data_IF_268507730725
#
_entry.id   IF_268507730725
#
_cell.length_a   1.000
_cell.length_b   1.000
_cell.length_c   1.000
_cell.angle_alpha   90.00
_cell.angle_beta   90.00
_cell.angle_gamma   90.00
#
_symmetry.space_group_name_H-M   'P 1'
#
loop_
_entity.id
_entity.type
_entity.pdbx_description
1 polymer ?
#
# COMPACT_ATOMS: atom_id res chain seq x y z
N UNK A 1 16.98 18.86 -11.21
CA UNK A 1 16.74 17.91 -11.55
C UNK A 1 15.11 17.95 -10.73
N UNK A 2 14.55 17.14 -11.13
CA UNK A 2 12.60 17.41 -11.14
C UNK A 2 12.72 16.63 -9.88
N UNK A 3 11.44 16.94 -9.27
CA UNK A 3 11.21 16.44 -7.77
C UNK A 3 10.96 14.79 -7.75
N UNK A 4 11.40 14.35 -7.09
CA UNK A 4 11.53 12.86 -7.08
C UNK A 4 10.25 11.99 -6.42
N UNK A 5 9.39 13.00 -6.34
CA UNK A 5 8.11 12.68 -6.12
C UNK A 5 6.72 13.23 -6.58
N UNK A 6 6.59 12.61 -7.47
CA UNK A 6 5.26 13.19 -8.67
C UNK A 6 3.68 12.83 -8.13
N UNK A 7 3.13 13.71 -8.19
CA UNK A 7 1.64 14.23 -7.37
C UNK A 7 0.56 14.10 -8.22
N UNK A 8 -0.50 13.86 -8.46
CA UNK A 8 -0.89 13.34 -9.70
C UNK A 8 -2.60 13.32 -8.91
N UNK A 9 -3.75 13.69 -9.54
CA UNK A 9 -5.05 13.98 -9.29
C UNK A 9 -6.05 13.39 -10.35
N UNK A 10 -7.03 12.18 -9.99
CA UNK A 10 -7.60 11.74 -11.01
C UNK A 10 -8.97 11.70 -10.25
N UNK A 11 -9.35 12.44 -10.45
CA UNK A 11 -10.84 12.83 -9.42
C UNK A 11 -10.70 12.81 -7.93
N UNK A 12 -11.74 11.81 -7.09
CA UNK A 12 -10.84 11.61 -6.05
C UNK A 12 -9.83 10.47 -5.53
N UNK A 13 -8.94 10.06 -6.36
CA UNK A 13 -8.23 9.40 -6.54
C UNK A 13 -5.96 10.17 -6.60
N UNK A 14 -5.65 9.60 -5.52
CA UNK A 14 -4.23 10.98 -5.70
C UNK A 14 -3.30 9.97 -5.87
N UNK A 15 -2.56 10.10 -7.18
CA UNK A 15 -1.50 9.23 -7.67
C UNK A 15 -0.15 9.48 -6.87
N UNK A 16 0.52 8.88 -6.32
CA UNK A 16 1.79 9.32 -6.10
C UNK A 16 3.03 8.28 -7.01
N UNK A 17 3.96 8.76 -7.75
CA UNK A 17 4.76 8.16 -8.49
C UNK A 17 6.47 8.97 -7.80
N UNK A 18 6.67 7.43 -7.44
CA UNK A 18 8.26 7.63 -7.01
C UNK A 18 9.40 8.19 -8.48
N UNK A 19 9.57 9.01 -8.52
CA UNK A 19 10.35 9.63 -9.86
C UNK A 19 11.89 10.14 -9.52
N UNK A 20 12.31 9.24 -9.45
CA UNK A 20 13.93 8.89 -9.86
C UNK A 20 14.36 7.76 -10.70
N UNK A 21 14.15 7.31 -11.78
CA UNK A 21 14.01 6.20 -12.72
C UNK A 21 15.50 6.15 -12.89
N UNK A 22 16.37 7.00 -12.78
CA UNK A 22 17.96 6.91 -13.02
C UNK A 22 18.92 5.93 -11.78
N UNK A 23 18.10 6.41 -10.72
CA UNK A 23 18.08 5.64 -9.41
C UNK A 23 17.54 4.42 -9.20
N UNK A 24 16.91 3.55 -9.98
CA UNK A 24 15.38 2.52 -10.11
C UNK A 24 14.63 2.80 -9.04
N UNK A 25 14.15 4.28 -9.04
CA UNK A 25 12.82 4.76 -7.95
C UNK A 25 13.63 4.49 -6.44
N UNK A 26 15.26 4.49 -6.08
CA UNK A 26 15.61 4.32 -4.80
C UNK A 26 14.93 5.60 -3.82
N UNK A 27 14.62 4.76 -2.64
CA UNK A 27 14.00 5.44 -1.59
C UNK A 27 15.00 6.57 -0.87
N UNK A 28 15.28 8.00 -1.32
CA UNK A 28 16.39 8.96 -0.55
C UNK A 28 15.57 9.22 0.59
N UNK A 29 16.41 10.39 1.52
CA UNK A 29 15.45 10.91 2.26
C UNK A 29 14.77 11.82 1.94
N UNK A 30 15.04 12.78 0.96
CA UNK A 30 14.00 13.47 0.58
C UNK A 30 12.68 12.87 -0.20
N UNK A 31 12.88 11.82 -0.61
CA UNK A 31 11.74 11.36 -1.45
C UNK A 31 10.48 10.28 -0.15
N UNK A 32 11.65 9.97 0.64
CA UNK A 32 10.42 9.63 2.01
C UNK A 32 10.25 10.79 2.54
N UNK A 33 10.46 11.61 3.23
CA UNK A 33 10.09 12.82 3.71
C UNK A 33 8.64 13.42 3.00
N UNK A 34 8.84 13.34 1.05
CA UNK A 34 7.88 14.36 -0.02
C UNK A 34 6.88 12.94 0.23
N UNK A 35 7.00 11.64 0.76
CA UNK A 35 5.77 10.94 0.54
C UNK A 35 4.98 10.89 1.53
N UNK A 36 5.89 11.00 2.71
CA UNK A 36 4.77 10.67 4.20
C UNK A 36 3.92 12.04 4.29
N UNK A 37 4.79 13.14 3.62
CA UNK A 37 3.96 14.82 3.78
C UNK A 37 2.83 14.36 2.59
N UNK A 38 2.72 13.89 2.05
CA UNK A 38 1.88 13.50 0.73
C UNK A 38 0.97 13.01 1.25
N UNK A 39 1.34 12.09 2.33
CA UNK A 39 0.35 10.54 2.81
C UNK A 39 -0.25 11.68 3.80
N UNK A 40 -0.29 12.44 4.60
CA UNK A 40 -0.41 13.32 6.07
C UNK A 40 -1.90 14.08 5.27
N UNK A 41 -1.06 15.15 4.03
CA UNK A 41 -1.65 15.89 3.44
C UNK A 41 -3.20 15.31 2.70
N UNK A 42 -3.08 14.41 2.00
CA UNK A 42 -4.03 13.38 1.65
C UNK A 42 -5.18 12.73 2.68
N UNK A 43 -4.33 12.60 3.79
CA UNK A 43 -5.19 11.91 5.08
C UNK A 43 -6.58 13.60 5.49
N UNK A 44 -5.92 14.24 5.36
CA UNK A 44 -6.43 15.36 5.77
C UNK A 44 -7.26 16.40 4.87
N UNK A 45 -7.67 15.90 3.13
CA UNK A 45 -8.23 16.34 2.19
C UNK A 45 -9.29 15.50 2.23
N UNK A 46 -10.91 15.77 2.41
CA UNK A 46 -11.55 14.67 2.08
C UNK A 46 -11.84 14.97 1.29
N UNK A 47 -11.85 15.34 0.12
CA UNK A 47 -11.75 15.21 -1.87
C UNK A 47 -10.77 14.31 -2.27
N UNK A 48 -10.18 13.51 -1.69
CA UNK A 48 -9.28 12.27 -1.84
C UNK A 48 -9.78 11.19 -1.22
N UNK A 49 -10.03 9.81 -1.56
CA UNK A 49 -10.99 8.99 -1.12
C UNK A 49 -9.64 7.71 -1.43
N UNK A 50 -8.74 7.77 -2.18
CA UNK A 50 -7.49 6.63 -2.35
C UNK A 50 -6.37 7.07 -2.53
N UNK A 51 -5.26 6.40 -2.88
CA UNK A 51 -3.86 6.87 -3.24
C UNK A 51 -3.75 5.78 -3.82
N UNK A 52 -3.03 5.72 -4.77
CA UNK A 52 -2.22 4.74 -5.83
C UNK A 52 -0.55 5.11 -5.77
N UNK A 53 -0.14 4.43 -5.91
CA UNK A 53 1.76 4.04 -5.58
C UNK A 53 2.09 3.80 -6.88
N UNK A 54 3.15 4.08 -7.23
CA UNK A 54 3.86 3.36 -8.33
C UNK A 54 5.13 4.09 -8.60
N UNK A 55 5.76 3.79 -9.77
CA UNK A 55 7.39 3.90 -9.65
C UNK A 55 7.26 4.70 -11.55
N UNK A 56 8.22 5.12 -11.16
CA UNK A 56 8.62 6.38 -12.68
C UNK A 56 9.03 5.29 -13.53
N UNK A 57 8.93 5.21 -14.91
CA UNK A 57 9.69 4.10 -16.14
C UNK A 57 8.94 2.89 -16.07
N UNK A 58 9.10 1.68 -16.60
CA UNK A 58 9.58 0.72 -16.35
C UNK A 58 10.36 -0.99 -15.61
N UNK A 59 11.37 -0.15 -15.13
CA UNK A 59 12.48 -0.49 -14.73
C UNK A 59 11.85 -1.05 -13.38
N UNK A 60 11.54 -0.35 -12.25
CA UNK A 60 11.73 -0.29 -10.53
C UNK A 60 10.48 0.22 -10.34
N UNK A 61 9.55 -0.17 -9.58
CA UNK A 61 8.23 0.50 -8.47
C UNK A 61 9.88 1.04 -7.57
N UNK A 62 10.40 0.59 -6.59
CA UNK A 62 11.32 0.93 -6.10
C UNK A 62 12.64 -0.43 -6.05
N UNK A 63 13.97 0.57 -5.72
CA UNK A 63 15.31 -0.67 -4.93
C UNK A 63 14.85 -0.45 -3.72
N UNK A 64 13.85 -0.07 -3.27
CA UNK A 64 14.68 0.11 -1.67
C UNK A 64 15.16 1.23 -1.19
N UNK A 65 15.84 1.29 0.02
CA UNK A 65 16.32 2.46 0.71
C UNK A 65 18.11 2.91 -0.57
N UNK A 66 17.94 4.23 -0.59
CA UNK A 66 19.10 4.48 -0.79
C UNK A 66 20.38 4.39 -0.20
N UNK A 67 21.30 2.91 -0.68
CA UNK A 67 22.31 3.06 0.20
C UNK A 67 23.47 3.44 0.18
N UNK A 68 23.72 4.54 -0.93
CA UNK A 68 24.43 5.79 -0.80
C UNK A 68 24.37 6.44 0.32
N UNK A 69 23.19 6.72 0.51
CA UNK A 69 22.38 7.72 2.03
C UNK A 69 22.74 6.89 3.29
N UNK A 70 22.21 6.29 2.75
CA UNK A 70 22.53 4.96 4.32
C UNK A 70 23.73 5.18 4.57
N UNK A 71 24.96 4.69 3.62
CA UNK A 71 25.92 4.85 4.29
C UNK A 71 26.60 5.64 4.54
N UNK A 72 26.20 7.12 4.27
CA UNK A 72 26.88 8.83 4.68
C UNK A 72 26.41 8.99 6.29
N UNK A 73 25.43 8.25 7.03
CA UNK A 73 24.52 8.37 8.23
C UNK A 73 23.09 8.03 8.40
N UNK A 74 23.03 6.99 8.27
CA UNK A 74 21.56 6.45 8.01
C UNK A 74 20.57 6.55 9.10
N UNK A 75 20.93 6.84 10.57
CA UNK A 75 20.37 7.37 11.30
C UNK A 75 19.17 8.50 10.93
N UNK A 76 18.97 9.13 10.22
CA UNK A 76 18.08 9.69 9.75
C UNK A 76 16.95 9.04 9.25
N UNK A 77 16.97 8.07 8.43
CA UNK A 77 16.24 6.69 7.71
C UNK A 77 15.96 6.10 8.11
N UNK A 78 16.34 5.79 9.94
CA UNK A 78 16.11 4.45 11.02
C UNK A 78 14.87 6.10 12.30
N UNK A 79 14.69 6.77 11.94
CA UNK A 79 14.05 7.61 12.94
C UNK A 79 12.28 7.08 12.40
N UNK A 80 11.55 7.61 13.60
CA UNK A 80 9.99 7.52 13.59
C UNK A 80 9.59 8.15 12.46
N UNK A 81 9.91 9.78 12.24
CA UNK A 81 9.33 10.40 11.41
C UNK A 81 9.54 10.13 10.13
N UNK A 82 10.49 8.78 9.54
CA UNK A 82 11.34 8.43 8.59
C UNK A 82 10.78 7.04 8.24
N UNK A 83 10.17 6.64 9.24
CA UNK A 83 9.36 5.40 8.88
C UNK A 83 7.91 5.11 8.03
N UNK A 84 8.25 5.09 6.79
CA UNK A 84 7.72 4.82 5.57
C UNK A 84 6.28 3.99 5.94
N UNK A 85 6.78 2.61 7.04
CA UNK A 85 5.85 1.33 7.04
C UNK A 85 4.64 1.98 8.10
N UNK A 86 5.29 3.01 9.30
CA UNK A 86 4.43 3.50 10.59
C UNK A 86 3.39 4.63 9.50
N UNK A 87 3.70 5.30 8.33
CA UNK A 87 3.46 6.54 7.78
C UNK A 87 2.06 5.58 7.40
N UNK A 88 2.05 4.77 6.50
CA UNK A 88 1.06 3.62 5.82
C UNK A 88 0.10 3.45 6.52
N UNK A 89 0.67 2.46 7.47
CA UNK A 89 -0.29 1.81 8.51
C UNK A 89 -0.91 3.01 8.96
N UNK A 90 -0.63 4.27 9.46
CA UNK A 90 -1.63 5.56 10.50
C UNK A 90 -2.47 5.77 9.03
N UNK A 91 -2.51 5.59 7.88
CA UNK A 91 -3.01 6.23 6.60
C UNK A 91 -4.33 5.89 6.89
N UNK A 92 -5.58 6.57 7.07
CA UNK A 92 -7.24 6.11 7.11
C UNK A 92 -8.00 5.51 5.84
N UNK A 93 -7.05 6.00 4.62
CA UNK A 93 -7.79 5.86 3.41
C UNK A 93 -7.07 4.43 2.52
N UNK A 94 -7.86 4.19 1.46
CA UNK A 94 -7.44 3.16 0.87
C UNK A 94 -5.86 3.76 0.18
N UNK A 95 -5.17 2.43 0.10
CA UNK A 95 -3.42 3.01 -0.41
C UNK A 95 -3.11 1.67 -1.48
N UNK A 96 -3.13 1.94 -2.88
CA UNK A 96 -2.99 0.85 -3.57
C UNK A 96 -1.53 0.96 -4.32
N UNK A 97 -0.73 -0.21 -4.28
CA UNK A 97 0.25 -0.31 -4.56
C UNK A 97 0.12 -0.80 -6.71
N UNK A 98 0.73 0.05 -7.17
CA UNK A 98 1.22 -0.41 -8.60
C UNK A 98 2.27 -0.64 -9.23
N UNK A 99 2.45 -2.01 -8.70
CA UNK A 99 3.96 -2.50 -9.08
C UNK A 99 4.45 -2.74 -10.74
N UNK A 100 5.13 -1.87 -10.69
CA UNK A 100 5.62 -1.56 -12.48
C UNK A 100 6.60 -2.26 -13.14
N UNK A 101 7.48 -2.97 -11.80
CA UNK A 101 9.14 -3.61 -12.02
C UNK A 101 9.16 -4.20 -11.31
N UNK A 102 10.84 -3.70 -10.93
CA UNK A 102 11.13 -4.38 -9.71
C UNK A 102 11.20 -3.63 -8.11
N UNK A 103 10.57 -4.60 -7.12
CA UNK A 103 9.82 -4.31 -6.10
C UNK A 103 11.10 -5.25 -4.86
N UNK A 104 12.20 -4.01 -4.54
CA UNK A 104 12.95 -4.76 -3.59
C UNK A 104 13.35 -4.00 -2.09
N UNK A 105 13.32 -5.17 -1.43
CA UNK A 105 13.71 -4.72 0.03
C UNK A 105 12.29 -3.80 0.65
N UNK A 106 13.43 -2.43 0.98
CA UNK A 106 12.24 -1.22 0.97
C UNK A 106 10.85 -1.08 0.59
N UNK A 107 10.86 -1.42 -0.40
CA UNK A 107 9.80 -1.46 -1.68
C UNK A 107 9.39 -2.65 -0.84
N UNK A 108 9.61 -4.22 -0.76
CA UNK A 108 8.40 -5.03 -0.37
C UNK A 108 7.99 -4.82 1.20
N UNK A 109 8.72 -3.78 2.16
CA UNK A 109 8.17 -3.35 2.95
C UNK A 109 7.29 -2.39 2.85
N UNK A 110 7.48 -1.61 2.05
CA UNK A 110 6.31 -0.67 1.46
C UNK A 110 4.85 -1.16 0.80
N UNK A 111 4.87 -2.25 0.21
CA UNK A 111 4.12 -2.70 -0.72
C UNK A 111 2.83 -3.81 0.43
N UNK A 112 3.85 -4.41 1.47
CA UNK A 112 3.27 -5.27 2.76
C UNK A 112 2.61 -4.47 4.15
N UNK A 113 2.51 -2.99 3.52
CA UNK A 113 1.54 -2.03 4.42
C UNK A 113 0.83 -1.43 3.63
N UNK A 114 0.61 -1.56 2.10
CA UNK A 114 -0.43 -0.97 1.46
C UNK A 114 -1.88 -2.15 1.09
N UNK A 115 -2.86 -1.78 1.06
CA UNK A 115 -4.21 -2.27 1.22
C UNK A 115 -4.46 -3.35 -0.02
N UNK A 116 -4.05 -2.82 -1.00
CA UNK A 116 -3.81 -3.79 -2.21
C UNK A 116 -2.66 -3.89 -2.82
N UNK A 117 -2.26 -4.64 -3.76
CA UNK A 117 -0.67 -4.41 -4.12
C UNK A 117 -1.40 -5.58 -5.74
N UNK A 118 -1.51 -5.04 -6.83
CA UNK A 118 -1.29 -5.08 -8.20
C UNK A 118 0.10 -5.20 -8.59
N UNK A 119 0.64 -6.00 -9.29
CA UNK A 119 1.91 -5.98 -10.09
C UNK A 119 1.73 -6.55 -11.90
N UNK A 120 2.50 -5.54 -11.99
CA UNK A 120 2.57 -5.97 -14.03
C UNK A 120 3.26 -7.90 -13.32
N UNK A 121 2.74 -8.03 -14.58
CA UNK A 121 3.46 -9.23 -14.75
C UNK A 121 4.57 -9.98 -15.43
N UNK A 122 5.66 -8.67 -15.44
CA UNK A 122 7.29 -8.55 -15.59
C UNK A 122 8.08 -8.25 -13.87
N UNK A 123 6.94 -7.94 -13.14
CA UNK A 123 7.54 -7.52 -12.07
C UNK A 123 8.05 -8.39 -11.20
N UNK A 124 9.29 -8.15 -10.41
CA UNK A 124 10.00 -9.10 -9.46
C UNK A 124 10.54 -8.95 -8.30
N UNK A 125 10.05 -9.14 -6.99
CA UNK A 125 10.49 -9.26 -5.63
C UNK A 125 11.58 -9.37 -4.99
N UNK A 126 12.18 -8.80 -4.60
CA UNK A 126 13.60 -9.55 -3.12
C UNK A 126 13.36 -8.53 -1.89
N UNK A 127 13.97 -9.32 -0.98
CA UNK A 127 14.40 -8.88 0.43
C UNK A 127 15.83 -9.21 0.18
N UNK A 128 16.45 -8.17 0.29
CA UNK A 128 17.56 -8.34 -0.10
C UNK A 128 18.75 -7.92 0.86
N UNK A 129 17.98 -7.40 2.40
CA UNK A 129 18.71 -6.96 3.65
C UNK A 129 19.96 -7.94 3.69
N UNK A 130 19.68 -9.46 3.75
CA UNK A 130 21.17 -10.08 3.99
C UNK A 130 21.85 -10.22 3.76
N UNK A 131 21.58 -9.75 2.07
CA UNK A 131 22.69 -9.48 1.16
C UNK A 131 24.01 -8.03 1.38
N UNK A 132 22.87 -6.92 1.39
CA UNK A 132 23.68 -5.97 2.07
C UNK A 132 23.94 -5.67 3.98
N UNK A 133 23.89 -6.71 4.02
CA UNK A 133 24.14 -6.82 5.57
C UNK A 133 23.10 -5.74 6.74
N UNK A 134 22.05 -5.74 6.55
CA UNK A 134 21.36 -4.93 6.82
C UNK A 134 20.22 -5.90 7.73
N UNK A 135 19.68 -5.20 8.61
CA UNK A 135 18.75 -5.77 9.54
C UNK A 135 16.90 -5.13 8.94
N UNK A 136 15.95 -5.23 8.52
CA UNK A 136 14.65 -4.63 8.37
C UNK A 136 14.10 -4.28 9.57
N UNK A 137 13.61 -2.81 9.15
CA UNK A 137 12.67 -2.22 10.06
C UNK A 137 11.49 -1.22 9.79
N UNK A 138 10.97 -1.61 8.62
CA UNK A 138 9.29 -0.76 8.34
C UNK A 138 8.89 -2.45 8.32
N UNK A 139 9.03 -3.82 8.59
CA UNK A 139 8.27 -4.63 9.17
C UNK A 139 7.87 -5.75 7.91
N UNK A 140 9.22 -6.20 7.03
CA UNK A 140 9.14 -7.15 6.23
C UNK A 140 9.09 -8.56 7.60
N UNK A 141 9.88 -8.61 7.98
CA UNK A 141 10.05 -9.56 8.96
C UNK A 141 8.67 -10.38 9.61
N UNK A 142 8.08 -9.34 10.27
CA UNK A 142 6.76 -9.94 10.72
C UNK A 142 5.62 -9.68 9.66
N UNK A 143 5.40 -9.02 8.69
CA UNK A 143 4.21 -9.15 7.72
C UNK A 143 4.28 -10.16 6.47
N UNK A 144 5.56 -9.75 6.33
CA UNK A 144 5.88 -10.87 5.08
C UNK A 144 5.64 -12.68 5.70
N UNK A 145 6.06 -12.82 6.77
CA UNK A 145 5.73 -14.01 7.30
C UNK A 145 4.07 -14.99 7.88
N UNK A 146 3.34 -13.41 8.00
CA UNK A 146 1.80 -13.57 8.14
C UNK A 146 1.08 -13.71 6.86
N UNK A 147 1.59 -12.90 5.64
CA UNK A 147 1.24 -13.33 4.53
C UNK A 147 0.96 -14.61 3.61
N UNK A 148 2.43 -14.51 3.47
CA UNK A 148 2.84 -15.69 2.84
C UNK A 148 3.53 -17.06 3.56
N UNK A 149 2.93 -17.12 4.86
CA UNK A 149 3.27 -18.19 5.65
C UNK A 149 5.44 -18.19 6.42
N UNK A 150 5.63 -18.55 6.89
CA UNK A 150 6.81 -18.55 7.85
C UNK A 150 7.94 -19.37 6.72
N UNK A 151 7.97 -20.13 6.47
CA UNK A 151 8.85 -21.01 5.59
C UNK A 151 8.92 -20.17 4.06
N UNK A 152 7.93 -19.94 3.35
CA UNK A 152 8.19 -18.76 2.37
C UNK A 152 8.97 -17.87 2.42
N UNK A 153 8.65 -16.98 3.83
CA UNK A 153 9.15 -15.53 4.19
C UNK A 153 10.78 -15.50 4.37
N UNK A 154 10.72 -16.89 5.40
CA UNK A 154 12.90 -17.34 5.44
C UNK A 154 13.49 -17.66 4.21
N UNK A 155 12.64 -18.25 3.20
CA UNK A 155 13.26 -18.70 2.45
C UNK A 155 13.66 -16.97 1.14
N UNK A 156 13.00 -16.51 0.99
CA UNK A 156 12.53 -14.90 0.21
C UNK A 156 13.83 -14.39 1.22
N UNK A 157 13.69 -13.72 2.72
CA UNK A 157 14.54 -13.47 3.32
C UNK A 157 16.09 -13.84 3.50
N UNK A 158 16.01 -14.86 3.81
CA UNK A 158 17.32 -15.49 3.96
C UNK A 158 18.13 -15.71 3.13
N UNK A 159 17.86 -15.75 2.10
CA UNK A 159 18.64 -15.90 0.71
C UNK A 159 18.69 -14.70 -0.30
N UNK A 160 18.12 -13.98 -0.09
CA UNK A 160 17.80 -12.49 -0.60
C UNK A 160 17.25 -12.86 -2.01
N UNK A 161 16.67 -13.74 -2.42
CA UNK A 161 16.63 -14.05 -3.81
C UNK A 161 15.36 -13.58 -4.88
N UNK A 162 15.33 -13.14 -5.77
CA UNK A 162 14.56 -12.85 -6.62
C UNK A 162 12.97 -13.66 -6.93
N UNK A 163 11.51 -13.46 -6.33
CA UNK A 163 10.64 -14.02 -6.84
C UNK A 163 10.05 -13.06 -7.86
N UNK A 164 9.41 -13.88 -8.83
CA UNK A 164 8.96 -13.80 -10.13
C UNK A 164 7.37 -13.43 -9.47
N UNK A 165 6.76 -12.51 -10.59
CA UNK A 165 5.40 -11.90 -10.42
C UNK A 165 4.39 -13.11 -10.04
N UNK A 166 4.55 -14.11 -11.13
CA UNK A 166 3.80 -15.66 -11.11
C UNK A 166 4.04 -16.02 -9.59
N UNK A 167 4.39 -16.14 -9.52
CA UNK A 167 5.07 -16.71 -7.98
C UNK A 167 4.68 -15.59 -6.68
N UNK A 168 4.74 -14.82 -6.83
CA UNK A 168 4.37 -13.82 -5.73
C UNK A 168 2.92 -13.85 -5.67
N UNK A 169 2.29 -13.80 -6.80
CA UNK A 169 0.73 -13.77 -6.62
C UNK A 169 0.34 -14.79 -6.08
N UNK A 170 0.59 -16.25 -6.37
CA UNK A 170 0.78 -17.65 -5.88
C UNK A 170 1.05 -17.58 -4.44
N UNK A 171 1.76 -16.73 -3.72
CA UNK A 171 1.88 -16.85 -2.05
C UNK A 171 1.45 -15.92 -1.72
N UNK A 172 0.65 -15.54 -2.16
CA UNK A 172 -0.40 -14.00 -1.99
C UNK A 172 0.53 -12.81 -1.57
N UNK A 173 1.62 -12.55 -1.82
CA UNK A 173 1.66 -11.40 -1.67
C UNK A 173 1.41 -10.31 -2.62
N UNK A 174 0.61 -10.61 -3.54
CA UNK A 174 0.43 -9.56 -4.47
C UNK A 174 -1.20 -10.43 -4.93
N UNK A 175 -2.16 -9.08 -5.03
CA UNK A 175 -3.64 -9.66 -5.31
C UNK A 175 -3.71 -10.38 -6.39
N UNK A 176 -3.10 -9.35 -7.57
CA UNK A 176 -3.54 -9.56 -8.73
C UNK A 176 -2.64 -9.17 -10.34
N UNK A 177 -1.85 -10.16 -11.07
CA UNK A 177 -1.40 -9.62 -12.24
C UNK A 177 -1.85 -9.00 -13.23
N UNK A 178 -1.39 -7.79 -13.36
CA UNK A 178 -2.01 -7.13 -14.67
C UNK A 178 -1.15 -7.07 -16.15
N UNK A 179 -1.10 -6.74 -17.07
CA UNK A 179 -0.64 -6.52 -18.13
C UNK A 179 0.69 -5.39 -18.02
N UNK A 180 1.65 -4.93 -18.24
CA UNK A 180 2.49 -3.44 -17.77
C UNK A 180 1.44 -2.43 -18.63
N UNK A 181 0.99 -2.58 -19.83
CA UNK A 181 0.58 -1.28 -20.53
C UNK A 181 -0.81 -1.04 -20.13
N UNK A 182 -1.32 -1.93 -18.78
CA UNK A 182 -2.58 -1.35 -18.24
C UNK A 182 -2.42 -1.37 -17.04
N UNK A 183 -1.81 -1.79 -16.36
CA UNK A 183 -1.18 -1.83 -14.94
C UNK A 183 -2.02 -0.37 -14.23
N UNK A 184 -1.68 0.53 -14.26
CA UNK A 184 -1.63 2.29 -14.05
C UNK A 184 -3.15 2.52 -13.91
N UNK A 185 -3.79 2.23 -15.23
CA UNK A 185 -5.50 2.51 -15.62
C UNK A 185 -5.81 1.36 -14.73
N UNK A 186 -5.89 -0.09 -14.48
CA UNK A 186 -6.46 -0.81 -13.62
C UNK A 186 -6.15 0.12 -12.41
N UNK A 187 -5.06 0.03 -11.72
CA UNK A 187 -4.96 0.82 -10.56
C UNK A 187 -5.52 1.71 -10.03
N UNK A 188 -5.60 2.61 -11.14
CA UNK A 188 -6.66 3.90 -10.99
C UNK A 188 -7.91 3.49 -10.93
N UNK A 189 -8.21 2.66 -11.51
CA UNK A 189 -9.77 2.30 -11.50
C UNK A 189 -10.40 1.74 -10.36
N UNK A 190 -9.40 0.54 -9.77
CA UNK A 190 -9.90 0.03 -8.88
C UNK A 190 -9.36 1.16 -7.42
N UNK A 191 -9.09 1.91 -7.42
CA UNK A 191 -8.29 3.49 -6.27
C UNK A 191 -10.10 4.33 -6.64
N UNK A 192 -10.35 4.55 -7.64
CA UNK A 192 -11.36 5.62 -8.04
C UNK A 192 -13.10 4.37 -7.41
N UNK A 193 -13.20 2.78 -7.84
CA UNK A 193 -14.00 2.30 -7.24
C UNK A 193 -13.98 2.74 -5.21
N UNK A 194 -13.17 2.47 -4.95
CA UNK A 194 -12.76 2.16 -3.61
C UNK A 194 -13.29 4.00 -2.71
N UNK A 195 -12.71 4.95 -3.49
CA UNK A 195 -13.15 6.40 -3.08
C UNK A 195 -14.83 6.53 -3.68
N UNK A 196 -15.34 5.83 -4.59
CA UNK A 196 -16.65 6.33 -4.83
C UNK A 196 -17.77 5.99 -3.26
N UNK A 197 -17.24 5.01 -2.60
CA UNK A 197 -18.06 4.92 -1.82
C UNK A 197 -18.50 5.91 -0.01
N UNK A 198 -19.15 5.42 0.41
CA UNK A 198 -18.76 6.28 1.83
C UNK A 198 -17.76 6.27 2.22
N UNK A 199 -17.01 7.59 2.42
CA UNK A 199 -15.86 7.83 2.76
C UNK A 199 -15.96 7.39 4.37
N UNK A 200 -16.43 7.57 5.17
CA UNK A 200 -16.34 7.63 6.95
C UNK A 200 -16.57 5.60 6.86
N UNK A 201 -17.36 5.25 6.39
CA UNK A 201 -17.54 3.72 6.00
C UNK A 201 -16.04 2.82 5.74
N UNK A 202 -15.83 3.28 4.92
CA UNK A 202 -14.60 2.48 3.56
C UNK A 202 -13.30 3.00 5.18
N UNK A 203 -12.75 4.21 5.58
CA UNK A 203 -11.92 4.20 6.97
C UNK A 203 -12.39 3.28 8.00
N UNK A 204 -13.24 3.23 8.59
CA UNK A 204 -13.99 2.68 9.50
C UNK A 204 -13.69 1.25 9.53
N UNK A 205 -14.47 0.61 8.42
CA UNK A 205 -13.67 -0.46 7.93
C UNK A 205 -12.68 -1.31 7.66
N UNK A 206 -11.47 -0.39 7.21
CA UNK A 206 -10.19 -0.42 6.79
C UNK A 206 -9.69 -0.80 8.47
N UNK A 207 -9.98 0.01 8.97
CA UNK A 207 -9.15 0.05 10.26
C UNK A 207 -9.73 -1.08 11.64
N UNK A 208 -11.40 -1.46 11.18
CA UNK A 208 -11.14 -2.64 11.63
C UNK A 208 -10.41 -3.73 11.31
N UNK A 209 -10.58 -3.96 10.27
CA UNK A 209 -9.61 -4.98 9.59
C UNK A 209 -8.05 -4.74 10.11
N UNK A 210 -7.82 -3.83 10.25
CA UNK A 210 -6.35 -3.44 10.41
C UNK A 210 -5.89 -3.82 12.08
N UNK A 211 -7.02 -3.63 12.61
CA UNK A 211 -6.92 -3.64 14.28
C UNK A 211 -7.07 -4.76 14.63
N UNK A 212 -7.93 -5.73 14.02
CA UNK A 212 -8.34 -7.37 14.32
C UNK A 212 -7.13 -8.13 13.56
N UNK A 213 -6.03 -7.88 12.95
CA UNK A 213 -4.73 -8.38 12.64
C UNK A 213 -4.05 -8.47 13.22
N UNK A 214 -3.99 -7.60 14.44
CA UNK A 214 -3.44 -7.58 15.57
C UNK A 214 -3.81 -8.17 16.74
N UNK A 215 -4.51 -8.40 16.59
CA UNK A 215 -4.88 -9.26 18.00
C UNK A 215 -5.21 -10.51 17.56
N UNK A 216 -6.19 -11.60 18.84
CA UNK A 216 -6.24 -12.88 18.81
C UNK A 216 -8.20 -12.75 18.08
N UNK A 217 -8.43 -13.79 16.99
CA UNK A 217 -9.91 -14.19 16.88
C UNK A 217 -10.68 -13.30 17.86
N UNK A 218 -10.68 -14.08 18.94
CA UNK A 218 -11.31 -13.93 19.89
C UNK A 218 -11.67 -13.19 21.10
N UNK A 219 -10.69 -12.08 20.30
CA UNK A 219 -10.57 -10.43 20.83
C UNK A 219 -11.24 -9.54 19.62
N UNK A 220 -10.51 -9.82 18.22
CA UNK A 220 -11.31 -9.19 17.39
C UNK A 220 -12.96 -9.15 16.61
N UNK A 221 -13.19 -10.27 17.02
CA UNK A 221 -15.06 -10.28 16.96
C UNK A 221 -15.30 -9.67 17.70
N UNK A 222 -15.33 -9.69 18.87
CA UNK A 222 -16.57 -8.66 20.00
C UNK A 222 -16.09 -6.79 19.58
N UNK A 223 -14.45 -6.87 19.53
CA UNK A 223 -14.27 -5.33 19.03
C UNK A 223 -14.88 -5.21 17.41
N UNK A 224 -15.01 -5.56 16.82
CA UNK A 224 -15.71 -5.76 15.45
C UNK A 224 -17.37 -5.66 15.39
N UNK A 225 -17.88 -5.85 16.35
CA UNK A 225 -19.51 -6.22 16.73
C UNK A 225 -19.32 -4.85 17.70
N UNK A 226 -18.70 -4.42 18.40
CA UNK A 226 -18.93 -3.06 18.99
C UNK A 226 -18.89 -1.86 18.39
N UNK A 227 -17.74 -2.14 17.53
CA UNK A 227 -17.66 -0.75 16.45
C UNK A 227 -18.95 -0.29 15.32
N UNK A 228 -19.61 -1.77 14.90
CA UNK A 228 -20.69 -1.82 13.86
C UNK A 228 -21.87 -1.56 14.57
N UNK A 229 -22.22 -2.18 15.96
CA UNK A 229 -23.26 -1.41 17.03
C UNK A 229 -23.34 0.11 17.16
N UNK A 230 -22.04 0.55 17.37
CA UNK A 230 -21.68 2.16 17.76
C UNK A 230 -22.05 2.92 16.39
N UNK A 231 -20.97 2.31 15.38
CA UNK A 231 -21.92 2.96 13.62
C UNK A 231 -23.05 3.04 13.53
N UNK A 232 -23.79 2.01 14.12
CA UNK A 232 -24.78 2.00 13.63
C UNK A 232 -25.86 2.80 14.09
N UNK A 233 -25.58 2.77 15.63
CA UNK A 233 -27.07 4.06 16.45
C UNK A 233 -26.23 4.77 16.22
N UNK A 234 -25.07 5.76 16.09
CA UNK A 234 -24.88 7.03 15.13
C UNK A 234 -25.76 7.51 13.52
N UNK A 235 -26.18 6.34 13.17
CA UNK A 235 -26.64 6.30 11.59
C UNK A 235 -28.13 7.66 11.74
N UNK A 236 -28.47 8.66 10.97
CA UNK A 236 -29.41 9.04 10.66
C UNK A 236 -30.52 8.35 10.95
N UNK A 237 -32.15 8.63 10.85
CA UNK A 237 -33.02 8.23 10.27
C UNK A 237 -33.19 8.02 8.88
N UNK A 238 -33.64 6.81 8.62
CA UNK A 238 -33.51 6.63 7.34
C UNK A 238 -31.98 6.31 6.54
N UNK A 239 -30.43 6.06 6.96
CA UNK A 239 -29.44 6.05 6.46
C UNK A 239 -29.85 4.61 5.45
N UNK A 240 -29.96 3.78 6.22
CA UNK A 240 -29.95 2.35 5.89
C UNK A 240 -30.59 2.58 4.40
N UNK A 241 -32.16 2.73 4.24
CA UNK A 241 -32.82 2.87 3.26
C UNK A 241 -31.92 3.86 2.12
N UNK A 242 -31.11 4.88 2.16
CA UNK A 242 -30.74 5.74 1.31
C UNK A 242 -29.55 5.13 0.56
N UNK A 243 -28.88 4.27 1.44
CA UNK A 243 -27.32 3.48 1.06
C UNK A 243 -28.17 2.10 0.24
N UNK A 244 -29.37 1.48 0.80
CA UNK A 244 -29.96 0.61 -0.35
C UNK A 244 -29.95 0.90 -1.66
N UNK A 245 -30.66 1.96 -1.80
CA UNK A 245 -31.03 2.41 -3.06
C UNK A 245 -29.83 3.32 -3.73
N UNK A 246 -29.15 3.60 -3.30
CA UNK A 246 -27.42 4.40 -3.77
C UNK A 246 -27.03 2.52 -4.19
N UNK A 247 -26.82 1.92 -3.81
CA UNK A 247 -26.36 -0.01 -4.00
C UNK A 247 -27.11 -0.28 -5.22
N UNK A 248 -28.45 -0.20 -5.19
CA UNK A 248 -29.11 -0.94 -6.15
C UNK A 248 -28.92 -0.46 -7.40
N UNK A 249 -28.83 0.82 -7.42
CA UNK A 249 -28.25 1.92 -8.77
C UNK A 249 -26.82 1.79 -8.83
N UNK A 250 -26.19 1.80 -8.14
CA UNK A 250 -24.76 1.35 -8.74
C UNK A 250 -24.81 -0.20 -8.94
N UNK A 251 -25.16 -1.59 -8.52
CA UNK A 251 -25.40 -2.79 -9.31
C UNK A 251 -25.97 -2.74 -10.59
N UNK A 252 -26.96 -1.72 -10.63
CA UNK A 252 -27.54 -1.80 -11.81
C UNK A 252 -26.62 -1.44 -13.39
N UNK A 253 -25.77 -0.57 -13.16
CA UNK A 253 -24.63 -0.05 -13.72
C UNK A 253 -23.08 -0.81 -13.99
N UNK A 254 -23.22 -2.00 -13.19
CA UNK A 254 -22.23 -2.77 -13.01
C UNK A 254 -22.90 -4.15 -13.89
N UNK A 255 -23.97 -4.52 -14.17
CA UNK A 255 -24.65 -5.61 -14.68
C UNK A 255 -24.96 -5.11 -16.01
N UNK A 256 -24.93 -3.91 -16.89
CA UNK A 256 -24.94 -3.49 -18.09
C UNK A 256 -23.91 -3.41 -18.78
#
# INVERSE_FOLDING_TARGET
MGTPLLQERHGRVLLLTFNRPDKHNALSSELIRLFIRALDDADGDDTIGAVVLTGQGDRAFTAGMDLHEAARGGEELNKPETNVGLAISRFRKPIIAAVNGLCITGGVELILCCDVVLASTTARFADTHVRVGLLPGWGVSQRLARQIGPQRAKEISLTGSFVEASRACEYGLVNRLVEPAVLLDEALQLAQTMADNDSAVVQAYKQIIDDGLLMTLGDALPMERQRGMEYFASLPPGAVEAGRVTASLRNRADLA
#
